data_IF_311036772471
#
_entry.id   IF_311036772471
#
_cell.length_a   1.000
_cell.length_b   1.000
_cell.length_c   1.000
_cell.angle_alpha   90.00
_cell.angle_beta   90.00
_cell.angle_gamma   90.00
#
_symmetry.space_group_name_H-M   'P 1'
#
loop_
_entity.id
_entity.type
_entity.pdbx_description
1 polymer ?
#
# COMPACT_ATOMS: atom_id res chain seq x y z
N UNK A 1 -2.32 21.54 -5.04
CA UNK A 1 -2.74 22.28 -6.49
C UNK A 1 -3.22 23.47 -6.03
N UNK A 2 -3.75 23.87 -5.14
CA UNK A 2 -4.59 25.26 -5.02
C UNK A 2 -3.20 27.06 -4.43
N UNK A 3 -2.50 26.68 -3.84
CA UNK A 3 -1.42 27.12 -3.56
C UNK A 3 -0.17 27.28 -4.64
N UNK A 4 0.04 26.29 -5.10
CA UNK A 4 1.47 26.02 -5.91
C UNK A 4 1.55 27.06 -6.84
N UNK A 5 0.84 27.77 -7.40
CA UNK A 5 0.58 28.83 -8.18
C UNK A 5 1.35 30.39 -7.53
N UNK A 6 1.58 29.97 -6.43
CA UNK A 6 2.32 31.25 -5.77
C UNK A 6 3.49 30.46 -5.79
N UNK A 7 4.19 29.89 -5.65
CA UNK A 7 5.40 29.38 -5.61
C UNK A 7 6.06 28.92 -7.56
N UNK A 8 5.05 29.47 -8.59
CA UNK A 8 5.51 29.55 -9.78
C UNK A 8 4.94 28.08 -10.28
N UNK A 9 4.36 27.32 -9.83
CA UNK A 9 3.94 26.08 -10.05
C UNK A 9 2.54 26.40 -11.24
N UNK A 10 2.70 25.08 -11.87
CA UNK A 10 1.18 24.72 -13.15
C UNK A 10 0.29 24.42 -12.01
N UNK A 11 -0.94 24.46 -11.57
CA UNK A 11 -2.04 23.82 -11.02
C UNK A 11 -2.69 22.87 -12.08
N UNK A 12 -2.46 22.82 -13.26
CA UNK A 12 -2.72 22.14 -14.20
C UNK A 12 -1.65 20.98 -15.20
N UNK A 13 -0.88 21.40 -14.61
CA UNK A 13 0.64 20.08 -14.37
C UNK A 13 1.51 19.71 -13.07
N UNK A 14 0.18 19.03 -12.65
CA UNK A 14 0.52 18.72 -11.33
C UNK A 14 1.34 16.74 -11.46
N UNK A 15 2.42 16.37 -11.19
CA UNK A 15 2.46 14.85 -11.09
C UNK A 15 2.86 14.65 -9.73
N UNK A 16 2.40 13.37 -9.56
CA UNK A 16 2.65 12.28 -8.38
C UNK A 16 3.20 11.66 -8.12
N UNK A 17 3.84 11.28 -7.77
CA UNK A 17 4.83 10.13 -7.71
C UNK A 17 5.37 9.11 -6.22
N UNK A 18 5.42 8.43 -6.17
CA UNK A 18 6.34 7.73 -5.31
C UNK A 18 7.03 6.53 -5.45
N UNK A 19 7.61 6.04 -4.72
CA UNK A 19 8.60 4.91 -4.38
C UNK A 19 8.11 3.77 -3.43
N UNK A 20 7.84 2.58 -3.81
CA UNK A 20 7.31 1.42 -2.68
C UNK A 20 6.08 1.93 -2.07
N UNK A 21 5.41 1.75 -1.12
CA UNK A 21 4.30 2.43 -0.31
C UNK A 21 4.00 3.97 -1.01
N UNK A 22 5.06 4.53 -1.28
CA UNK A 22 4.50 5.57 -2.08
C UNK A 22 4.07 5.82 -3.38
N UNK A 23 4.76 4.53 -3.77
CA UNK A 23 4.17 4.11 -5.30
C UNK A 23 2.41 3.83 -4.87
N UNK A 24 2.64 2.74 -4.37
CA UNK A 24 0.67 2.63 -3.99
C UNK A 24 0.06 3.39 -3.64
N UNK A 25 0.07 4.46 -2.57
CA UNK A 25 -0.50 5.65 -2.72
C UNK A 25 -0.71 6.63 -4.18
N UNK A 26 0.33 6.26 -4.58
CA UNK A 26 0.25 7.26 -6.47
C UNK A 26 -1.08 6.20 -6.68
N UNK A 27 -1.65 4.70 -6.71
CA UNK A 27 -2.58 4.12 -7.71
C UNK A 27 -3.73 4.26 -6.15
N UNK A 28 -3.71 4.59 -5.36
CA UNK A 28 -4.78 4.72 -4.16
C UNK A 28 -5.53 6.09 -4.39
N UNK A 29 -4.58 7.08 -4.73
CA UNK A 29 -5.25 8.49 -4.81
C UNK A 29 -6.17 8.50 -6.41
N UNK A 30 -5.90 7.63 -7.20
CA UNK A 30 -6.24 7.09 -8.48
C UNK A 30 -8.10 6.67 -8.15
N UNK A 31 -7.82 5.91 -6.94
CA UNK A 31 -9.19 5.27 -6.29
C UNK A 31 -10.23 6.47 -5.60
N UNK A 32 -9.70 7.58 -5.18
CA UNK A 32 -10.26 8.48 -4.75
C UNK A 32 -11.31 9.74 -5.19
N UNK A 33 -12.16 9.50 -4.89
CA UNK A 33 -13.11 10.95 -5.67
C UNK A 33 -12.25 11.87 -5.45
N UNK A 34 -12.22 12.63 -4.45
CA UNK A 34 -12.22 14.03 -4.44
C UNK A 34 -10.56 14.04 -4.21
N UNK A 35 -9.74 13.71 -5.13
CA UNK A 35 -8.21 13.52 -5.46
C UNK A 35 -8.73 14.04 -7.35
N UNK A 36 -9.66 14.27 -7.44
CA UNK A 36 -9.78 14.29 -8.93
C UNK A 36 -9.69 15.31 -9.12
N UNK A 37 -9.08 15.14 -10.21
CA UNK A 37 -8.37 16.85 -10.79
C UNK A 37 -7.05 17.41 -10.11
N UNK A 38 -6.87 17.20 -8.63
CA UNK A 38 -5.85 17.34 -8.43
C UNK A 38 -4.41 17.08 -8.55
N UNK A 39 -3.95 16.43 -9.35
CA UNK A 39 -2.83 16.15 -10.36
C UNK A 39 -3.04 15.56 -11.86
N UNK A 40 -2.61 15.20 -12.71
CA UNK A 40 -2.84 15.25 -14.19
C UNK A 40 -1.94 14.33 -14.51
N UNK A 41 -0.98 13.57 -14.04
CA UNK A 41 -0.06 12.88 -14.10
C UNK A 41 0.70 11.66 -13.04
N UNK A 42 0.82 10.61 -13.10
CA UNK A 42 1.48 10.11 -11.85
C UNK A 42 2.74 8.87 -12.43
N UNK A 43 3.93 8.86 -11.17
CA UNK A 43 4.70 7.91 -11.52
C UNK A 43 4.50 6.77 -10.82
N UNK A 44 4.96 5.88 -10.47
CA UNK A 44 5.05 4.65 -9.75
C UNK A 44 6.44 4.12 -9.96
N UNK A 45 7.44 3.75 -8.59
CA UNK A 45 8.21 3.36 -8.77
C UNK A 45 8.59 2.22 -7.75
N UNK A 46 8.36 1.17 -7.84
CA UNK A 46 8.23 -0.02 -7.14
C UNK A 46 7.34 0.05 -6.34
N UNK A 47 5.99 0.43 -6.74
CA UNK A 47 4.76 0.40 -5.55
C UNK A 47 3.89 -0.21 -6.15
N UNK A 48 3.45 -0.81 -7.34
CA UNK A 48 2.70 -1.97 -7.72
C UNK A 48 2.09 -3.29 -6.73
N UNK A 49 1.14 -3.66 -6.63
CA UNK A 49 1.58 -4.99 -6.06
C UNK A 49 -0.20 -5.38 -5.88
N UNK A 50 -0.17 -6.55 -6.15
CA UNK A 50 -1.58 -7.16 -6.49
C UNK A 50 -2.46 -7.55 -5.15
N UNK A 51 -1.20 -7.87 -4.12
CA UNK A 51 -1.87 -8.57 -2.91
C UNK A 51 -1.29 -6.85 -2.03
N UNK A 52 -2.10 -6.12 -1.80
CA UNK A 52 -1.47 -5.20 -0.82
C UNK A 52 -1.60 -5.73 0.71
N UNK A 53 -0.43 -5.92 1.00
CA UNK A 53 0.03 -6.27 2.58
C UNK A 53 -0.29 -5.58 3.39
N UNK A 54 -0.41 -3.80 3.27
CA UNK A 54 -0.53 -3.17 3.66
C UNK A 54 -2.21 -2.72 3.96
N UNK A 55 -2.87 -2.94 3.14
CA UNK A 55 -4.18 -2.76 2.80
C UNK A 55 -5.16 -3.25 3.88
N UNK A 56 -6.06 -2.79 4.47
CA UNK A 56 -7.24 -3.35 5.38
C UNK A 56 -8.20 -4.49 4.86
N UNK A 57 -8.31 -4.68 3.30
CA UNK A 57 -9.22 -5.43 2.84
C UNK A 57 -10.60 -5.41 3.49
N UNK A 58 -11.04 -6.81 4.25
CA UNK A 58 -12.59 -6.47 4.66
C UNK A 58 -12.02 -5.87 6.12
N UNK A 59 -10.95 -5.60 6.62
CA UNK A 59 -10.56 -5.43 8.24
C UNK A 59 -10.64 -3.92 8.35
N UNK A 60 -11.14 -3.58 9.55
CA UNK A 60 -10.84 -2.11 9.82
C UNK A 60 -9.85 -1.95 11.10
N UNK A 61 -9.89 -0.63 11.51
CA UNK A 61 -8.53 -0.21 12.65
C UNK A 61 -9.16 -0.58 13.87
N UNK A 62 -10.70 -0.84 13.89
CA UNK A 62 -11.59 -1.26 15.01
C UNK A 62 -10.88 -1.90 16.44
N UNK A 63 -10.73 -2.63 15.89
CA UNK A 63 -9.98 -3.68 16.82
C UNK A 63 -8.41 -3.10 17.30
N UNK A 64 -7.76 -2.61 16.47
CA UNK A 64 -6.34 -1.84 17.32
C UNK A 64 -6.39 -0.83 17.99
N UNK A 65 -7.59 0.39 17.48
CA UNK A 65 -8.00 1.45 18.10
C UNK A 65 -8.65 1.18 19.79
N UNK A 66 -9.73 0.36 19.97
CA UNK A 66 -9.97 -0.43 21.16
C UNK A 66 -9.37 -0.99 21.47
N UNK A 67 -8.44 -1.65 21.75
CA UNK A 67 -7.42 -2.19 22.40
C UNK A 67 -6.25 -0.91 22.68
N UNK A 68 -5.69 -0.12 21.74
CA UNK A 68 -5.06 1.23 22.39
C UNK A 68 -5.73 2.20 23.29
N UNK A 69 -7.50 1.87 23.17
CA UNK A 69 -7.92 3.22 24.11
C UNK A 69 -8.16 2.22 25.44
N UNK A 70 -8.10 1.04 25.36
CA UNK A 70 -8.11 0.05 26.50
C UNK A 70 -6.67 0.38 27.55
N UNK A 71 -5.82 0.48 26.56
CA UNK A 71 -4.33 -0.29 26.83
C UNK A 71 -4.03 1.58 27.81
N UNK A 72 -4.42 2.72 27.43
CA UNK A 72 -4.33 4.06 27.60
C UNK A 72 -5.58 4.37 28.56
N UNK A 73 -6.71 3.43 29.19
CA UNK A 73 -7.73 3.62 30.28
C UNK A 73 -8.66 4.93 29.27
N UNK A 74 -8.78 4.81 27.98
CA UNK A 74 -9.76 5.92 27.41
C UNK A 74 -11.03 5.18 27.23
N UNK A 75 -12.10 5.94 27.14
CA UNK A 75 -13.57 5.78 26.84
C UNK A 75 -14.25 6.31 25.70
N UNK A 76 -13.58 7.38 24.94
CA UNK A 76 -13.71 8.19 24.23
C UNK A 76 -12.69 7.91 22.96
N UNK A 77 -12.57 7.69 21.64
CA UNK A 77 -11.97 7.69 20.38
C UNK A 77 -11.28 9.41 20.39
N UNK A 78 -12.00 10.40 20.80
CA UNK A 78 -11.30 11.88 20.67
C UNK A 78 -10.06 11.74 21.40
N UNK A 79 -10.04 11.18 22.71
CA UNK A 79 -8.93 11.49 23.62
C UNK A 79 -7.92 10.79 23.01
N UNK A 80 -7.56 10.28 21.95
CA UNK A 80 -5.97 9.75 20.96
C UNK A 80 -5.95 10.99 20.36
N UNK A 81 -6.34 11.89 19.75
CA UNK A 81 -6.12 12.97 19.26
C UNK A 81 -4.91 13.69 19.84
N UNK A 82 -5.30 13.90 21.28
CA UNK A 82 -4.75 14.57 22.48
C UNK A 82 -3.55 13.48 23.55
N UNK A 83 -3.65 13.02 22.66
CA UNK A 83 -2.31 12.11 23.49
C UNK A 83 -0.56 12.62 23.02
N UNK A 84 -0.02 12.62 23.59
CA UNK A 84 1.53 12.54 23.52
C UNK A 84 1.93 10.75 22.64
N UNK A 85 2.56 12.17 21.41
CA UNK A 85 3.13 10.65 20.01
C UNK A 85 3.87 9.51 21.08
N UNK A 86 4.70 10.10 21.88
CA UNK A 86 5.40 9.15 22.35
C UNK A 86 4.50 7.97 23.03
N UNK A 87 3.67 8.55 24.05
CA UNK A 87 2.52 7.47 25.07
C UNK A 87 1.53 6.30 23.81
N UNK A 88 0.73 7.27 22.56
CA UNK A 88 0.63 6.76 21.60
C UNK A 88 0.90 5.53 20.91
N UNK A 89 2.42 5.90 20.45
CA UNK A 89 3.46 5.10 20.49
C UNK A 89 3.72 3.99 21.07
N UNK A 90 3.65 4.20 22.24
CA UNK A 90 4.38 2.64 23.02
C UNK A 90 2.82 2.22 23.43
N UNK A 91 1.69 2.78 23.32
CA UNK A 91 0.67 1.77 23.57
C UNK A 91 0.07 0.91 21.85
N UNK A 92 0.02 1.55 21.19
CA UNK A 92 0.44 0.91 19.75
C UNK A 92 1.91 -0.80 19.43
N UNK A 93 2.51 -0.36 20.20
CA UNK A 93 3.61 -1.08 20.04
C UNK A 93 3.44 -2.44 21.14
N UNK A 94 2.91 -1.87 22.47
CA UNK A 94 2.41 -2.95 23.13
C UNK A 94 0.96 -4.09 22.81
N UNK A 95 -0.08 -3.13 21.74
CA UNK A 95 -1.02 -3.99 21.30
C UNK A 95 -0.67 -4.60 20.15
N UNK A 96 -0.38 -4.13 18.99
CA UNK A 96 0.14 -4.35 17.80
C UNK A 96 -0.03 -6.24 17.47
N UNK A 97 1.67 -6.53 18.29
CA UNK A 97 2.08 -7.62 17.95
C UNK A 97 0.84 -9.08 18.47
N UNK A 98 -0.12 -8.56 19.14
CA UNK A 98 -0.78 -9.74 19.23
C UNK A 98 -1.83 -9.84 18.52
N UNK A 99 -2.37 -8.89 18.15
CA UNK A 99 -3.42 -8.44 16.90
C UNK A 99 -2.57 -8.65 15.56
N UNK A 100 -1.65 -8.49 15.28
CA UNK A 100 -0.99 -8.93 14.08
C UNK A 100 -0.81 -10.37 13.73
N UNK A 101 -0.29 -11.12 15.01
CA UNK A 101 0.13 -12.66 15.31
C UNK A 101 -1.59 -12.95 14.99
N UNK A 102 -2.99 -12.45 15.46
CA UNK A 102 -4.12 -13.38 15.23
C UNK A 102 -4.73 -12.87 13.34
N UNK A 103 -4.13 -12.44 12.97
CA UNK A 103 -4.22 -12.05 11.61
C UNK A 103 -5.09 -10.29 11.79
N UNK A 104 -5.05 -10.10 12.68
CA UNK A 104 -6.09 -8.61 12.52
C UNK A 104 -5.44 -7.33 11.98
N UNK A 105 -6.47 -6.43 11.61
CA UNK A 105 -5.45 -5.39 11.18
C UNK A 105 -5.02 -4.48 12.06
N UNK A 106 -3.23 -3.26 11.76
CA UNK A 106 -3.21 -2.75 12.11
C UNK A 106 -2.75 -1.85 12.10
N UNK A 107 -3.09 -1.08 10.77
CA UNK A 107 -2.88 -0.43 10.03
C UNK A 107 -2.12 -0.57 8.87
N UNK A 108 -2.27 1.10 7.87
CA UNK A 108 -1.46 1.06 6.37
C UNK A 108 -1.50 1.46 5.27
N UNK A 109 -2.67 0.94 5.19
CA UNK A 109 -3.44 1.62 3.82
C UNK A 109 -5.07 1.95 4.10
N UNK A 110 -5.56 2.32 3.05
CA UNK A 110 -7.38 2.67 3.39
C UNK A 110 -8.16 1.39 3.32
N UNK A 111 -9.16 1.59 4.04
CA UNK A 111 -10.03 0.62 3.72
C UNK A 111 -10.79 1.27 2.84
N UNK A 112 -11.39 -0.28 2.09
CA UNK A 112 -12.62 0.32 0.77
C UNK A 112 -13.84 0.86 1.43
N UNK A 113 -14.40 1.94 1.03
CA UNK A 113 -15.86 2.55 1.07
C UNK A 113 -16.14 3.69 0.31
N UNK A 114 -16.99 4.57 0.32
CA UNK A 114 -17.44 5.43 -0.58
C UNK A 114 -16.27 6.85 -0.42
N UNK A 115 -15.61 6.90 0.19
CA UNK A 115 -13.97 7.44 0.58
C UNK A 115 -13.07 6.74 -1.02
N UNK A 116 -12.96 5.52 -0.90
CA UNK A 116 -11.67 5.11 -1.26
C UNK A 116 -12.08 3.79 -2.09
N UNK A 117 -12.10 3.85 -3.26
CA UNK A 117 -12.77 2.49 -4.16
C UNK A 117 -12.29 0.85 -3.85
N UNK A 118 -10.99 0.93 -3.11
CA UNK A 118 -10.37 -0.43 -2.90
C UNK A 118 -9.04 -0.50 -4.08
N UNK A 119 -8.46 -1.46 -3.57
CA UNK A 119 -7.28 -1.62 -4.32
C UNK A 119 -7.65 -2.03 -6.07
N UNK A 120 -6.89 -1.35 -6.89
CA UNK A 120 -7.57 -1.56 -8.69
C UNK A 120 -7.04 -2.58 -9.13
N UNK A 121 -6.45 -3.66 -8.84
CA UNK A 121 -5.94 -4.77 -8.84
C UNK A 121 -7.25 -5.72 -8.57
N UNK A 122 -8.25 -5.33 -7.45
CA UNK A 122 -9.58 -5.77 -7.46
C UNK A 122 -10.67 -5.64 -7.80
N UNK A 123 -10.81 -4.14 -7.80
CA UNK A 123 -11.54 -3.31 -7.96
C UNK A 123 -11.87 -2.74 -9.16
N UNK A 124 -10.98 -3.09 -10.11
CA UNK A 124 -10.35 -2.26 -11.36
C UNK A 124 -10.56 -0.96 -11.09
N UNK A 125 -9.40 -0.30 -12.39
CA UNK A 125 -9.39 1.68 -12.11
C UNK A 125 -11.00 2.43 -12.40
N UNK A 126 -11.41 3.14 -11.68
CA UNK A 126 -12.02 4.14 -11.72
C UNK A 126 -11.78 4.75 -13.61
N UNK A 127 -13.08 5.04 -13.70
CA UNK A 127 -12.98 5.58 -15.26
C UNK A 127 -12.52 7.07 -15.39
N UNK A 128 -12.07 7.90 -14.70
CA UNK A 128 -11.43 8.94 -14.41
C UNK A 128 -9.84 8.35 -13.92
N UNK A 129 -9.41 7.73 -13.45
CA UNK A 129 -8.33 7.32 -13.59
C UNK A 129 -7.55 6.41 -14.99
N UNK A 130 -8.32 6.11 -15.78
CA UNK A 130 -8.10 6.19 -17.17
C UNK A 130 -7.44 7.15 -18.04
N UNK A 131 -7.43 8.34 -17.83
CA UNK A 131 -7.23 9.41 -18.30
C UNK A 131 -6.28 10.13 -17.91
N UNK A 132 -5.45 9.56 -16.73
CA UNK A 132 -4.21 10.25 -15.96
C UNK A 132 -2.93 9.48 -16.62
N UNK A 133 -2.57 9.89 -17.84
CA UNK A 133 -0.87 9.13 -17.85
C UNK A 133 -0.29 8.92 -16.85
N UNK A 134 0.19 7.26 -16.84
CA UNK A 134 0.75 7.23 -15.82
C UNK A 134 1.99 6.23 -16.75
N UNK A 135 3.32 6.18 -15.64
CA UNK A 135 4.75 5.81 -15.74
C UNK A 135 4.96 4.91 -14.62
N UNK A 136 5.26 3.51 -14.97
CA UNK A 136 5.52 2.77 -13.98
C UNK A 136 6.35 1.94 -14.05
N UNK A 137 7.32 1.96 -13.02
CA UNK A 137 8.59 1.09 -13.25
C UNK A 137 8.96 -0.15 -11.88
N UNK A 138 9.86 -0.69 -12.12
CA UNK A 138 10.05 -1.84 -11.38
C UNK A 138 12.05 -1.91 -11.65
N UNK A 139 12.65 -2.18 -10.49
CA UNK A 139 13.64 -2.94 -10.28
C UNK A 139 13.98 -4.46 -11.07
N UNK A 140 15.43 -4.45 -11.41
CA UNK A 140 15.19 -6.46 -12.06
C UNK A 140 15.40 -6.91 -10.42
N UNK A 141 16.04 -6.34 -9.31
CA UNK A 141 16.10 -7.31 -8.60
C UNK A 141 15.34 -6.75 -7.04
N UNK A 142 14.31 -5.90 -7.26
CA UNK A 142 13.02 -6.18 -5.78
C UNK A 142 13.72 -6.40 -5.18
N UNK A 143 13.05 -7.25 -4.33
CA UNK A 143 13.04 -7.95 -3.01
C UNK A 143 14.54 -9.30 -3.02
N UNK A 144 15.04 -9.34 -4.02
CA UNK A 144 16.45 -10.34 -3.48
C UNK A 144 17.63 -10.13 -2.94
N UNK A 145 17.60 -8.54 -2.35
CA UNK A 145 18.63 -8.33 -1.51
C UNK A 145 18.03 -8.62 0.27
N UNK A 146 16.40 -8.46 0.52
CA UNK A 146 16.07 -8.31 1.68
C UNK A 146 15.45 -9.70 2.02
N UNK A 147 15.04 -11.10 0.86
CA UNK A 147 14.46 -11.59 1.20
C UNK A 147 15.49 -12.74 1.33
N UNK A 148 15.51 -14.03 2.39
CA UNK A 148 16.65 -14.94 2.18
C UNK A 148 16.04 -15.81 0.90
N UNK A 149 17.64 -16.75 0.18
CA UNK A 149 16.83 -16.76 -1.15
C UNK A 149 16.47 -18.24 -0.81
N UNK A 150 15.33 -18.90 -1.10
CA UNK A 150 14.57 -20.39 -0.35
C UNK A 150 15.59 -21.40 -1.23
N UNK A 151 16.52 -20.52 -2.49
CA UNK A 151 16.96 -21.58 -2.95
C UNK A 151 18.53 -20.68 -4.00
N UNK A 152 19.59 -21.29 -3.25
CA UNK A 152 20.87 -21.04 -4.27
C UNK A 152 21.10 -21.29 -5.87
N UNK A 153 20.30 -19.95 -6.63
CA UNK A 153 19.53 -20.00 -7.84
C UNK A 153 21.21 -21.01 -9.16
N UNK A 154 22.32 -20.58 -8.33
CA UNK A 154 23.74 -21.28 -9.44
C UNK A 154 23.78 -22.95 -9.33
N UNK A 155 22.81 -23.01 -8.14
CA UNK A 155 22.76 -24.61 -7.89
C UNK A 155 21.37 -25.51 -8.66
N UNK A 156 20.96 -25.04 -9.00
CA UNK A 156 19.18 -25.46 -9.66
C UNK A 156 19.43 -25.77 -11.46
N UNK A 157 19.41 -26.55 -11.00
CA UNK A 157 19.08 -27.52 -12.85
C UNK A 157 18.04 -26.78 -13.39
N UNK A 158 17.73 -27.10 -14.79
CA UNK A 158 16.61 -26.38 -15.53
C UNK A 158 15.49 -26.77 -15.10
N UNK A 159 15.76 -28.35 -14.75
CA UNK A 159 14.04 -28.82 -14.13
C UNK A 159 13.62 -28.13 -12.74
N UNK A 160 14.90 -28.04 -12.29
CA UNK A 160 14.12 -27.74 -10.34
C UNK A 160 13.70 -26.14 -10.76
N UNK A 161 14.39 -25.19 -11.59
CA UNK A 161 13.85 -23.98 -12.16
C UNK A 161 12.51 -24.20 -12.60
N UNK A 162 11.75 -24.86 -13.68
CA UNK A 162 10.97 -25.05 -13.72
C UNK A 162 9.42 -25.54 -13.25
N UNK A 163 10.03 -26.34 -12.66
CA UNK A 163 9.23 -26.68 -11.52
C UNK A 163 8.80 -25.52 -10.22
N UNK A 164 9.84 -24.83 -9.63
CA UNK A 164 9.53 -23.43 -8.91
C UNK A 164 8.94 -22.58 -9.69
N UNK A 165 8.90 -22.02 -11.16
CA UNK A 165 8.12 -21.29 -11.92
C UNK A 165 6.77 -21.87 -11.97
N UNK A 166 6.56 -23.37 -12.38
CA UNK A 166 5.05 -23.87 -12.91
C UNK A 166 4.17 -23.50 -11.20
N UNK A 167 4.97 -23.66 -10.00
CA UNK A 167 4.09 -23.35 -8.20
C UNK A 167 3.71 -21.80 -8.32
N UNK A 168 4.40 -20.69 -9.30
CA UNK A 168 3.97 -19.40 -9.34
C UNK A 168 3.09 -19.13 -10.51
N UNK A 169 3.56 -19.67 -11.28
CA UNK A 169 2.70 -18.82 -12.49
C UNK A 169 2.28 -20.08 -13.42
N UNK A 170 1.75 -21.14 -13.08
CA UNK A 170 0.93 -22.81 -13.28
C UNK A 170 1.28 -22.79 -14.86
N UNK A 171 0.58 -22.70 -15.83
CA UNK A 171 0.55 -23.48 -17.66
C UNK A 171 1.02 -22.22 -18.05
N UNK A 172 1.63 -20.81 -17.48
CA UNK A 172 2.18 -19.81 -18.04
C UNK A 172 3.94 -19.94 -17.65
N UNK A 173 4.23 -21.06 -16.97
CA UNK A 173 6.06 -20.95 -16.65
C UNK A 173 7.10 -21.18 -17.65
N UNK A 174 6.15 -21.82 -18.62
CA UNK A 174 7.38 -21.72 -19.92
C UNK A 174 7.33 -21.01 -20.87
N UNK A 175 7.06 -19.42 -20.35
CA UNK A 175 6.79 -18.49 -21.12
C UNK A 175 7.86 -17.22 -20.33
N UNK A 176 8.00 -17.70 -19.10
CA UNK A 176 8.45 -16.93 -18.03
C UNK A 176 10.54 -17.38 -18.29
#
# INVERSE_FOLDING_TARGET
HDNIALFGGDPENVTIFGQSGGGMKVTDLMQIPSADGLFQKGLVMSGVMEDDPLGAGEKDGTEIITAMMKALGFDDVAQLETVPYPQLAAAYAKVAPAIAQSGGYIGGGPKKGDYFYGNPFDAGFREHAHQIPMMIGTVYGEFATFAPAAYDKNKLTAEEILEILKKVYGDNAEKV
#
